data_IF_218251685292
#
_entry.id   IF_218251685292
#
_cell.length_a   1.000
_cell.length_b   1.000
_cell.length_c   1.000
_cell.angle_alpha   90.00
_cell.angle_beta   90.00
_cell.angle_gamma   90.00
#
_symmetry.space_group_name_H-M   'P 1'
#
loop_
_entity.id
_entity.type
_entity.pdbx_description
1 polymer ?
#
# COMPACT_ATOMS: atom_id res chain seq x y z
N UNK A 1 2.86 1.02 4.17
CA UNK A 1 2.56 -0.73 4.37
C UNK A 1 1.54 -0.86 5.31
N UNK A 2 0.89 -2.04 5.04
CA UNK A 2 -0.33 -2.52 5.62
C UNK A 2 -0.08 -4.42 5.97
N UNK A 3 -0.78 -4.62 6.88
CA UNK A 3 -0.89 -6.18 7.48
C UNK A 3 -2.51 -6.27 7.27
N UNK A 4 -2.50 -7.48 7.21
CA UNK A 4 -4.02 -8.17 7.78
C UNK A 4 -4.45 -8.58 8.89
N UNK A 5 -5.66 -8.37 8.81
CA UNK A 5 -6.77 -8.79 9.88
C UNK A 5 -7.91 -10.30 9.51
N UNK A 6 -8.50 -10.65 10.10
CA UNK A 6 -9.43 -11.29 9.60
C UNK A 6 -10.93 -10.37 10.20
N UNK A 7 -11.66 -10.00 8.90
CA UNK A 7 -12.56 -9.09 9.56
C UNK A 7 -13.30 -9.31 10.94
N UNK A 8 -13.38 -10.68 11.34
CA UNK A 8 -13.97 -11.36 13.17
C UNK A 8 -13.25 -10.44 13.82
N UNK A 9 -12.15 -10.49 13.54
CA UNK A 9 -11.35 -9.90 14.97
C UNK A 9 -11.66 -8.58 15.15
N UNK A 10 -12.50 -7.58 14.63
CA UNK A 10 -13.12 -6.51 14.71
C UNK A 10 -14.73 -6.69 14.79
N UNK A 11 -14.80 -7.83 15.32
CA UNK A 11 -16.55 -7.98 15.44
C UNK A 11 -16.50 -9.01 16.96
N UNK A 12 -17.17 -7.38 17.77
CA UNK A 12 -16.74 -8.07 19.22
C UNK A 12 -16.26 -7.40 20.23
N UNK A 13 -14.82 -6.92 19.48
CA UNK A 13 -13.63 -6.29 20.24
C UNK A 13 -13.19 -5.24 20.04
N UNK A 14 -14.17 -4.10 20.10
CA UNK A 14 -13.75 -2.62 19.90
C UNK A 14 -12.64 -2.14 20.66
N UNK A 15 -12.10 -2.70 21.19
CA UNK A 15 -10.47 -2.11 21.74
C UNK A 15 -9.66 -2.58 20.28
N UNK A 16 -10.08 -4.03 19.34
CA UNK A 16 -9.09 -4.26 18.71
C UNK A 16 -9.10 -3.46 17.07
N UNK A 17 -10.22 -2.66 17.35
CA UNK A 17 -10.34 -1.60 16.14
C UNK A 17 -9.70 -0.62 16.57
N UNK A 18 -9.37 -0.02 18.25
CA UNK A 18 -9.25 1.09 18.33
C UNK A 18 -7.51 1.57 18.91
N UNK A 19 -6.86 0.10 18.43
CA UNK A 19 -5.32 0.23 18.50
C UNK A 19 -5.19 0.47 16.81
N UNK A 20 -4.08 1.43 16.32
CA UNK A 20 -3.36 1.15 15.39
C UNK A 20 -2.36 0.31 15.15
N UNK A 21 -1.92 -0.61 14.10
CA UNK A 21 -0.84 -0.83 14.00
C UNK A 21 0.35 -0.86 15.33
N UNK A 22 0.91 -1.66 15.73
CA UNK A 22 2.07 -1.90 16.63
C UNK A 22 3.40 -0.91 15.82
N UNK A 23 3.44 -1.29 14.67
CA UNK A 23 4.54 -0.13 13.80
C UNK A 23 4.10 0.90 13.28
N UNK A 24 2.58 1.89 13.57
CA UNK A 24 2.24 2.67 12.97
C UNK A 24 2.50 3.62 14.52
N UNK A 25 2.48 3.21 15.67
CA UNK A 25 2.37 4.06 16.66
C UNK A 25 3.87 4.44 17.37
N UNK A 26 4.79 3.77 16.95
CA UNK A 26 6.37 3.78 16.70
C UNK A 26 6.95 4.67 15.42
N UNK A 27 6.50 4.73 14.63
CA UNK A 27 6.72 5.12 13.29
C UNK A 27 5.85 6.15 12.45
N UNK A 28 5.65 7.10 12.24
CA UNK A 28 5.18 8.15 11.44
C UNK A 28 4.87 7.79 10.88
N UNK A 29 3.25 7.44 10.82
CA UNK A 29 2.16 7.21 9.87
C UNK A 29 1.69 6.64 9.20
N UNK A 30 2.47 5.75 8.55
CA UNK A 30 2.61 5.03 7.16
C UNK A 30 1.93 3.69 7.23
N UNK A 31 1.88 2.87 8.38
CA UNK A 31 1.50 1.89 8.68
C UNK A 31 -0.18 1.65 9.01
N UNK A 32 -0.77 0.42 8.54
CA UNK A 32 -2.50 0.32 8.41
C UNK A 32 -3.04 -0.81 8.44
N UNK A 33 -4.12 -1.66 9.04
CA UNK A 33 -4.62 -2.72 8.61
C UNK A 33 -5.62 -3.12 7.72
N UNK A 34 -5.60 -4.25 6.88
CA UNK A 34 -6.91 -4.55 5.32
C UNK A 34 -7.62 -6.05 6.89
N UNK A 35 -8.71 -5.07 6.69
CA UNK A 35 -9.58 -6.15 7.42
C UNK A 35 -10.05 -7.15 6.01
N UNK A 36 -9.85 -8.35 6.33
CA UNK A 36 -9.98 -9.36 5.37
C UNK A 36 -11.69 -10.36 5.33
N UNK A 37 -12.29 -10.29 4.90
CA UNK A 37 -13.57 -11.38 4.88
C UNK A 37 -12.86 -12.60 4.50
N UNK A 38 -12.87 -13.49 5.60
CA UNK A 38 -12.79 -14.54 4.47
C UNK A 38 -13.64 -15.50 4.16
N UNK A 39 -13.59 -16.85 3.17
CA UNK A 39 -14.61 -17.84 2.99
C UNK A 39 -15.38 -18.62 3.60
N UNK A 40 -14.60 -18.79 4.74
CA UNK A 40 -15.21 -20.21 5.59
C UNK A 40 -16.17 -19.52 6.78
N UNK A 41 -16.33 -17.49 6.80
CA UNK A 41 -17.45 -16.95 7.24
C UNK A 41 -18.28 -16.85 6.64
N UNK A 42 -19.24 -17.97 6.79
CA UNK A 42 -20.59 -18.19 6.28
C UNK A 42 -21.65 -16.76 6.42
N UNK A 43 -21.76 -16.42 5.43
CA UNK A 43 -23.36 -15.95 5.77
C UNK A 43 -24.13 -15.86 4.12
N UNK A 44 -25.00 -16.13 4.02
CA UNK A 44 -26.04 -16.07 3.48
C UNK A 44 -25.62 -15.32 1.59
N UNK A 45 -25.78 -16.36 1.00
CA UNK A 45 -26.06 -16.37 -0.17
C UNK A 45 -27.91 -16.20 -0.35
N UNK A 46 -28.19 -15.18 0.04
CA UNK A 46 -29.87 -15.17 -0.05
C UNK A 46 -30.33 -15.38 -1.29
N UNK A 47 -30.31 -16.44 -1.78
CA UNK A 47 -31.39 -16.86 -3.17
C UNK A 47 -33.20 -16.43 -3.32
N UNK A 48 -32.94 -14.75 -3.28
CA UNK A 48 -34.04 -14.78 -3.57
C UNK A 48 -34.60 -14.31 -4.96
N UNK A 49 -35.24 -15.28 -5.52
CA UNK A 49 -35.56 -15.58 -6.79
C UNK A 49 -34.59 -15.23 -7.71
N UNK A 50 -33.80 -16.67 -7.85
CA UNK A 50 -32.68 -17.24 -9.26
C UNK A 50 -31.24 -15.98 -9.58
N UNK A 51 -31.21 -14.75 -9.34
CA UNK A 51 -30.59 -13.56 -9.35
C UNK A 51 -29.50 -13.52 -7.82
N UNK A 52 -28.43 -13.37 -8.37
CA UNK A 52 -27.16 -13.94 -6.98
C UNK A 52 -27.05 -12.75 -6.57
N UNK A 53 -28.21 -12.18 -4.97
CA UNK A 53 -27.95 -10.84 -4.55
C UNK A 53 -26.53 -10.71 -4.10
N UNK A 54 -26.16 -9.55 -4.02
CA UNK A 54 -24.50 -9.59 -3.26
C UNK A 54 -24.86 -9.23 -1.79
N UNK A 55 -24.01 -9.85 -0.77
CA UNK A 55 -24.66 -9.79 0.58
C UNK A 55 -24.36 -8.49 1.16
N UNK A 56 -25.26 -7.91 1.53
CA UNK A 56 -25.12 -6.75 2.40
C UNK A 56 -24.03 -6.56 3.65
N UNK A 57 -23.51 -5.23 3.39
CA UNK A 57 -22.37 -4.76 4.79
C UNK A 57 -23.51 -4.22 5.81
N UNK A 58 -23.45 -4.48 6.77
CA UNK A 58 -23.77 -4.10 8.04
C UNK A 58 -23.54 -3.42 8.91
N UNK A 59 -22.02 -3.36 9.20
CA UNK A 59 -21.27 -3.21 9.89
C UNK A 59 -19.68 -2.85 9.56
N UNK A 60 -18.86 -1.99 10.26
CA UNK A 60 -17.50 -1.79 9.71
C UNK A 60 -16.24 -2.42 10.51
N UNK A 61 -15.25 -2.76 10.28
CA UNK A 61 -14.74 -1.72 8.76
C UNK A 61 -15.19 -2.89 8.10
N UNK A 62 -15.29 -1.81 6.45
CA UNK A 62 -15.24 -2.46 5.26
C UNK A 62 -14.52 -3.89 5.10
N UNK A 63 -14.61 -4.63 4.15
CA UNK A 63 -13.95 -5.85 3.71
C UNK A 63 -12.61 -5.21 2.78
N UNK A 64 -11.49 -5.19 2.65
CA UNK A 64 -10.93 -4.94 1.56
C UNK A 64 -10.07 -5.83 0.76
N UNK A 65 -10.72 -6.71 0.92
CA UNK A 65 -10.32 -8.18 0.03
C UNK A 65 -12.12 -7.91 -0.98
N UNK A 66 -12.80 -6.95 -0.98
CA UNK A 66 -14.12 -6.64 -1.53
C UNK A 66 -14.37 -5.60 -2.50
N UNK A 67 -15.00 -6.01 -3.69
CA UNK A 67 -15.40 -4.34 -4.22
C UNK A 67 -16.69 -4.13 -3.67
N UNK A 68 -17.03 -2.77 -2.85
CA UNK A 68 -18.49 -2.55 -2.26
C UNK A 68 -18.82 -1.54 -3.14
N UNK A 69 -20.63 -2.16 -3.30
CA UNK A 69 -21.18 -1.30 -4.44
C UNK A 69 -21.90 -0.10 -3.33
N UNK A 70 -21.77 0.52 -3.46
CA UNK A 70 -22.69 1.84 -2.94
C UNK A 70 -23.96 2.64 -3.54
N UNK A 71 -24.80 2.12 -2.72
CA UNK A 71 -26.31 3.18 -3.52
C UNK A 71 -26.84 3.37 -2.53
N UNK A 72 -27.65 4.38 -2.95
CA UNK A 72 -29.06 5.23 -1.86
C UNK A 72 -30.00 4.63 -2.77
N UNK A 73 -31.00 4.13 -1.75
CA UNK A 73 -32.42 3.77 -2.14
C UNK A 73 -33.50 4.80 -2.48
N UNK A 74 -33.05 5.89 -1.93
CA UNK A 74 -33.72 7.00 -2.42
C UNK A 74 -33.60 7.83 -3.75
N UNK A 75 -32.78 7.24 -4.63
CA UNK A 75 -32.41 7.25 -6.30
C UNK A 75 -33.88 6.26 -6.89
N UNK A 76 -34.46 5.35 -5.90
CA UNK A 76 -35.34 4.71 -6.69
C UNK A 76 -34.61 4.13 -7.99
N UNK A 77 -35.41 3.88 -9.57
CA UNK A 77 -34.67 2.95 -10.29
C UNK A 77 -33.37 4.33 -11.18
N UNK A 78 -33.09 5.13 -10.50
CA UNK A 78 -32.03 5.49 -11.09
C UNK A 78 -30.50 5.20 -9.66
N UNK A 79 -31.14 4.10 -8.65
CA UNK A 79 -30.29 3.70 -7.97
C UNK A 79 -28.41 2.92 -8.36
N UNK A 80 -29.07 1.92 -9.35
CA UNK A 80 -27.90 1.73 -10.31
C UNK A 80 -27.15 2.67 -10.62
N UNK A 81 -27.65 3.36 -11.29
CA UNK A 81 -26.91 4.71 -12.94
C UNK A 81 -25.99 4.85 -11.95
N UNK A 82 -26.43 5.48 -10.07
CA UNK A 82 -25.34 6.33 -9.82
C UNK A 82 -24.74 5.63 -8.52
N UNK A 83 -24.83 4.42 -8.96
CA UNK A 83 -23.83 3.15 -7.92
C UNK A 83 -22.03 3.45 -8.17
N UNK A 84 -21.92 3.77 -6.85
CA UNK A 84 -20.33 3.65 -7.38
C UNK A 84 -20.01 2.15 -6.65
N UNK A 85 -19.12 1.61 -7.44
CA UNK A 85 -18.61 0.55 -7.13
C UNK A 85 -16.69 0.71 -6.63
N UNK A 86 -16.39 0.22 -5.20
CA UNK A 86 -15.64 1.06 -4.81
C UNK A 86 -14.25 -0.17 -3.44
N UNK A 87 -13.01 0.35 -3.78
CA UNK A 87 -12.62 -0.03 -3.14
C UNK A 87 -11.90 0.73 -1.73
N UNK A 88 -12.87 0.54 -0.71
CA UNK A 88 -12.23 1.48 0.77
C UNK A 88 -11.01 1.01 1.08
N UNK A 89 -9.45 1.72 1.16
CA UNK A 89 -8.71 2.07 1.25
C UNK A 89 -8.73 2.36 2.74
N UNK A 90 -8.61 1.53 3.63
CA UNK A 90 -8.64 2.31 5.40
C UNK A 90 -7.34 3.88 5.05
N UNK A 91 -7.50 4.79 5.37
CA UNK A 91 -6.16 5.76 5.80
C UNK A 91 -4.82 5.31 6.63
N UNK A 92 -3.38 5.30 6.40
CA UNK A 92 -2.64 4.78 6.89
C UNK A 92 -2.65 5.86 8.37
N UNK A 93 -2.15 5.27 9.10
CA UNK A 93 -1.74 5.88 10.89
C UNK A 93 -3.11 5.67 11.62
N UNK A 94 -4.32 5.68 10.70
CA UNK A 94 -5.48 6.24 11.57
C UNK A 94 -6.19 4.60 12.37
N UNK A 95 -6.92 4.34 13.45
CA UNK A 95 -6.79 3.22 13.79
C UNK A 95 -8.25 2.58 12.86
N UNK A 96 -8.74 1.09 12.80
CA UNK A 96 -9.77 1.13 11.56
C UNK A 96 -11.20 1.48 12.63
N UNK A 97 -11.24 2.04 13.87
CA UNK A 97 -12.57 2.50 14.46
C UNK A 97 -12.67 3.93 13.69
N UNK A 98 -11.47 4.46 13.31
CA UNK A 98 -11.88 5.95 12.98
C UNK A 98 -12.47 5.87 11.54
N UNK A 99 -12.91 4.57 11.16
CA UNK A 99 -13.92 4.31 9.76
C UNK A 99 -13.01 5.70 8.56
N UNK A 100 -12.16 5.79 8.49
CA UNK A 100 -11.25 6.44 7.55
C UNK A 100 -11.24 5.99 6.62
N UNK A 101 -11.23 6.66 5.19
CA UNK A 101 -10.86 6.00 3.73
C UNK A 101 -10.76 6.80 2.78
N UNK A 102 -9.62 6.17 1.73
CA UNK A 102 -9.69 6.92 0.24
C UNK A 102 -11.11 5.99 -0.18
N UNK A 103 -12.11 6.28 -1.15
CA UNK A 103 -12.71 5.50 -1.48
C UNK A 103 -12.55 5.56 -3.49
N UNK A 104 -11.47 4.28 -3.29
CA UNK A 104 -11.21 3.79 -4.80
C UNK A 104 -11.88 3.74 -6.00
N UNK A 105 -12.40 4.28 -6.67
CA UNK A 105 -13.41 3.83 -7.63
C UNK A 105 -12.77 2.41 -8.65
N UNK A 106 -13.67 1.43 -8.25
CA UNK A 106 -13.26 -0.10 -9.41
C UNK A 106 -13.78 -0.41 -10.52
N UNK A 107 -14.69 0.73 -10.80
CA UNK A 107 -15.33 0.52 -11.83
C UNK A 107 -15.53 1.73 -13.05
N UNK A 108 -16.42 1.58 -14.20
CA UNK A 108 -16.89 2.80 -15.10
C UNK A 108 -15.63 3.07 -15.54
N UNK A 109 -15.36 4.76 -16.04
CA UNK A 109 -14.68 5.56 -16.83
C UNK A 109 -13.35 5.96 -15.89
N UNK A 110 -13.65 5.90 -14.47
CA UNK A 110 -13.01 6.70 -13.46
C UNK A 110 -12.36 5.56 -12.25
N UNK A 111 -12.19 4.64 -13.12
CA UNK A 111 -11.47 3.68 -12.09
C UNK A 111 -10.26 3.76 -11.81
N UNK A 112 -9.36 3.59 -10.55
CA UNK A 112 -8.13 3.71 -10.66
C UNK A 112 -8.68 5.27 -9.63
N UNK A 113 -9.27 6.15 -9.79
CA UNK A 113 -9.53 7.60 -9.33
C UNK A 113 -9.89 7.60 -7.99
N UNK A 114 -9.84 8.50 -6.98
CA UNK A 114 -10.39 8.70 -5.46
C UNK A 114 -11.13 9.62 -5.46
N UNK A 115 -12.61 8.82 -4.82
CA UNK A 115 -13.67 10.18 -5.20
C UNK A 115 -12.71 11.34 -3.74
N UNK A 116 -13.09 12.33 -4.20
CA UNK A 116 -13.03 13.86 -3.28
C UNK A 116 -14.36 14.46 -2.89
N UNK A 117 -14.09 15.06 -1.77
CA UNK A 117 -15.19 15.68 -0.98
C UNK A 117 -15.20 16.96 -1.93
N UNK A 118 -16.16 17.75 -2.29
CA UNK A 118 -16.20 19.15 -2.55
C UNK A 118 -15.87 20.52 -1.75
N UNK A 119 -15.19 21.53 -1.93
CA UNK A 119 -15.26 22.75 -0.85
C UNK A 119 -17.13 23.13 -0.57
N UNK A 120 -16.72 23.26 0.29
CA UNK A 120 -18.17 24.43 1.40
C UNK A 120 -18.56 25.46 -0.09
N UNK A 121 -17.32 26.41 -0.52
CA UNK A 121 -17.41 27.19 -1.24
C UNK A 121 -17.82 26.90 -2.90
N UNK A 122 -17.96 25.20 -3.14
CA UNK A 122 -18.23 24.49 -4.44
C UNK A 122 -19.68 24.67 -4.39
N UNK A 123 -20.69 25.33 -3.26
CA UNK A 123 -21.92 25.17 -3.16
C UNK A 123 -22.23 26.12 -3.60
N UNK A 124 -22.89 25.84 -4.84
CA UNK A 124 -23.97 27.14 -5.14
C UNK A 124 -25.41 27.71 -4.71
N UNK A 125 -25.82 28.64 -3.98
CA UNK A 125 -27.28 28.80 -3.81
C UNK A 125 -28.13 29.60 -4.65
N UNK A 126 -28.58 28.34 -5.31
CA UNK A 126 -29.80 28.88 -6.28
C UNK A 126 -31.35 28.49 -6.37
N UNK A 127 -32.22 29.41 -6.51
CA UNK A 127 -33.25 29.13 -6.59
C UNK A 127 -33.90 28.04 -4.91
N UNK A 128 -33.89 28.81 -4.04
CA UNK A 128 -34.15 27.93 -2.44
C UNK A 128 -33.52 26.44 -2.33
N UNK A 129 -32.87 26.31 -2.98
CA UNK A 129 -32.05 25.03 -2.71
C UNK A 129 -30.17 24.64 -2.70
N UNK A 130 -29.98 24.17 -2.30
CA UNK A 130 -28.27 24.07 -1.58
C UNK A 130 -27.85 23.21 -2.97
N UNK A 131 -27.64 23.79 -4.02
CA UNK A 131 -26.75 22.84 -4.89
C UNK A 131 -25.48 22.93 -4.92
N UNK A 132 -24.84 22.12 -4.79
CA UNK A 132 -22.94 21.08 -4.31
C UNK A 132 -22.66 20.81 -5.59
N UNK A 133 -22.11 21.35 -6.50
CA UNK A 133 -20.95 20.87 -7.64
C UNK A 133 -20.20 19.94 -6.95
N UNK A 134 -20.48 18.56 -7.32
CA UNK A 134 -19.59 17.60 -6.78
C UNK A 134 -18.32 17.62 -7.47
N UNK A 135 -17.50 17.70 -6.47
CA UNK A 135 -15.59 17.67 -7.07
C UNK A 135 -16.07 16.06 -8.18
N UNK A 136 -14.70 16.26 -9.16
CA UNK A 136 -14.53 15.05 -10.10
C UNK A 136 -13.73 13.89 -9.14
N UNK A 137 -13.23 12.79 -9.41
CA UNK A 137 -13.08 11.79 -9.25
C UNK A 137 -11.54 12.42 -9.22
N UNK A 138 -9.96 12.09 -8.41
CA UNK A 138 -8.67 12.18 -8.91
C UNK A 138 -7.72 11.30 -8.46
N UNK A 139 -6.73 11.41 -9.18
CA UNK A 139 -5.62 10.55 -9.02
C UNK A 139 -5.48 10.55 -7.63
N UNK A 140 -4.73 9.25 -6.87
CA UNK A 140 -4.56 9.33 -5.57
C UNK A 140 -3.53 10.68 -4.71
N UNK A 141 -3.85 11.80 -3.78
CA UNK A 141 -2.82 12.62 -3.13
C UNK A 141 -3.09 12.63 -1.70
N UNK A 142 -1.34 11.97 -1.06
CA UNK A 142 -1.89 11.35 0.64
C UNK A 142 -2.14 13.01 0.85
N UNK A 143 -1.54 14.53 0.50
CA UNK A 143 -1.52 15.86 0.96
C UNK A 143 -3.61 16.04 0.69
N UNK A 144 -3.80 15.79 -0.03
CA UNK A 144 -5.45 16.00 -0.47
C UNK A 144 -6.30 15.66 0.53
N UNK A 145 -6.72 16.18 1.83
CA UNK A 145 -7.33 15.92 2.83
C UNK A 145 -9.17 15.84 2.45
N UNK A 146 -9.31 16.26 0.98
CA UNK A 146 -10.58 16.27 0.97
C UNK A 146 -10.63 14.44 0.08
N UNK A 147 -9.47 13.55 -0.23
CA UNK A 147 -9.92 12.24 -0.36
C UNK A 147 -10.12 11.33 0.87
N UNK A 148 -10.54 12.20 2.09
CA UNK A 148 -10.45 10.87 2.81
C UNK A 148 -11.82 11.45 3.54
N UNK A 149 -12.24 10.51 3.59
CA UNK A 149 -13.96 10.34 4.04
C UNK A 149 -14.11 9.56 5.46
N UNK A 150 -14.47 10.04 6.03
CA UNK A 150 -15.32 8.89 7.72
C UNK A 150 -16.64 8.59 7.25
N UNK A 151 -16.74 7.42 7.20
CA UNK A 151 -17.77 6.55 7.02
C UNK A 151 -18.76 5.94 8.18
N UNK A 152 -19.49 6.53 8.30
CA UNK A 152 -20.73 6.79 9.52
C UNK A 152 -21.51 5.82 9.70
N UNK A 153 -21.82 4.64 10.41
CA UNK A 153 -22.93 3.90 9.90
C UNK A 153 -24.33 4.46 10.72
N UNK A 154 -24.94 4.25 10.27
CA UNK A 154 -26.76 4.71 10.89
C UNK A 154 -27.73 3.84 10.65
N UNK A 155 -28.89 3.79 11.11
CA UNK A 155 -30.12 2.87 11.52
C UNK A 155 -30.86 2.30 10.09
N UNK A 156 -29.72 1.16 9.98
CA UNK A 156 -29.63 0.43 8.24
C UNK A 156 -28.97 0.85 7.42
N UNK A 157 -27.79 1.42 7.26
CA UNK A 157 -26.65 1.94 6.17
C UNK A 157 -26.07 3.05 6.90
N UNK A 158 -25.29 3.91 5.77
CA UNK A 158 -24.20 4.23 6.75
C UNK A 158 -24.43 5.61 5.70
N UNK A 159 -23.39 6.73 6.18
CA UNK A 159 -23.60 7.81 5.55
C UNK A 159 -22.16 8.29 5.87
N UNK A 160 -21.61 9.93 5.53
CA UNK A 160 -20.06 9.89 5.26
C UNK A 160 -19.68 11.49 5.62
N UNK A 161 -18.75 11.73 6.01
CA UNK A 161 -18.70 13.27 6.50
C UNK A 161 -17.21 13.21 6.02
N UNK A 162 -16.88 14.56 5.88
CA UNK A 162 -15.23 14.78 4.93
C UNK A 162 -14.55 14.75 5.94
N UNK A 163 -13.07 14.14 6.10
CA UNK A 163 -12.05 14.65 7.22
C UNK A 163 -11.65 16.13 7.17
N UNK A 164 -11.63 16.74 6.21
CA UNK A 164 -12.08 18.62 6.04
C UNK A 164 -13.19 18.72 6.52
N UNK A 165 -12.79 19.92 7.06
CA UNK A 165 -13.79 21.26 8.19
C UNK A 165 -14.81 21.52 7.02
N UNK A 166 -14.32 21.87 6.14
CA UNK A 166 -15.07 22.61 5.00
C UNK A 166 -15.61 21.81 3.76
N UNK A 167 -15.56 20.50 4.03
CA UNK A 167 -15.45 19.54 2.88
C UNK A 167 -17.07 18.67 3.01
N UNK A 168 -17.11 18.38 1.88
CA UNK A 168 -18.96 18.26 1.29
C UNK A 168 -18.83 17.19 0.56
N UNK A 169 -18.72 15.28 1.37
CA UNK A 169 -18.58 14.13 0.69
C UNK A 169 -19.56 14.44 -1.24
N UNK A 170 -18.96 13.59 -2.01
CA UNK A 170 -19.68 13.44 -2.98
C UNK A 170 -21.24 12.75 -2.30
N UNK A 171 -22.40 13.49 -3.88
CA UNK A 171 -23.53 13.23 -3.17
C UNK A 171 -23.85 12.42 -2.65
N UNK A 172 -23.64 10.69 -3.15
CA UNK A 172 -24.25 9.59 -2.87
C UNK A 172 -23.73 9.28 -1.62
N UNK A 173 -22.49 9.77 -0.70
CA UNK A 173 -22.06 9.40 0.23
C UNK A 173 -22.63 10.63 1.54
N UNK A 174 -22.93 11.73 1.20
CA UNK A 174 -23.30 12.47 1.75
C UNK A 174 -24.86 12.56 1.88
N UNK A 175 -25.66 11.39 1.50
CA UNK A 175 -27.14 11.24 1.49
C UNK A 175 -27.32 10.41 2.68
N UNK A 176 -28.13 11.04 3.13
CA UNK A 176 -28.91 9.71 4.89
C UNK A 176 -29.07 8.41 4.83
N UNK A 177 -29.15 8.08 3.89
CA UNK A 177 -28.62 6.69 4.07
C UNK A 177 -28.47 5.52 2.56
N UNK A 178 -27.26 5.20 2.67
CA UNK A 178 -27.43 5.07 1.38
C UNK A 178 -26.73 3.30 1.88
N UNK A 179 -26.54 2.41 1.13
CA UNK A 179 -26.65 0.90 1.65
C UNK A 179 -25.14 0.26 0.77
N UNK A 180 -24.43 -0.44 1.14
CA UNK A 180 -22.87 -1.06 1.55
C UNK A 180 -23.70 -2.70 0.90
N UNK A 181 -23.24 -3.29 -0.41
CA UNK A 181 -23.38 -4.54 -0.87
C UNK A 181 -21.28 -4.68 -1.05
N UNK A 182 -21.01 -5.88 -0.39
CA UNK A 182 -19.79 -6.42 -0.60
C UNK A 182 -20.01 -7.73 -2.12
N UNK A 183 -19.17 -7.69 -2.70
CA UNK A 183 -19.00 -8.37 -3.99
C UNK A 183 -17.08 -9.37 -3.63
N UNK A 184 -17.17 -10.55 -4.17
CA UNK A 184 -15.68 -10.88 -4.33
C UNK A 184 -14.96 -10.68 -5.76
N UNK A 185 -14.58 -10.00 -5.84
CA UNK A 185 -13.78 -9.59 -7.09
C UNK A 185 -13.56 -10.82 -8.08
N UNK A 186 -13.23 -10.65 -8.91
CA UNK A 186 -12.96 -11.84 -10.06
C UNK A 186 -10.81 -11.66 -9.89
N UNK A 187 -10.44 -10.42 -9.61
CA UNK A 187 -9.27 -10.49 -10.15
C UNK A 187 -8.39 -10.32 -8.91
N UNK A 188 -8.71 -10.48 -7.43
CA UNK A 188 -7.66 -10.08 -6.41
C UNK A 188 -8.06 -11.02 -5.53
N UNK A 189 -7.53 -11.82 -4.67
CA UNK A 189 -7.82 -11.69 -3.09
C UNK A 189 -6.90 -11.41 -2.31
N UNK A 190 -6.70 -11.39 -1.11
CA UNK A 190 -5.63 -10.75 -0.31
C UNK A 190 -5.34 -12.05 0.68
N UNK A 191 -3.86 -12.54 1.20
CA UNK A 191 -3.81 -13.77 1.85
C UNK A 191 -3.14 -12.76 3.16
N UNK A 192 -3.19 -13.74 4.17
CA UNK A 192 -2.49 -13.21 5.29
C UNK A 192 -1.01 -12.89 5.31
N UNK A 193 -1.17 -11.48 5.59
CA UNK A 193 0.24 -10.81 5.53
C UNK A 193 0.65 -10.03 7.39
N UNK A 194 1.38 -10.61 8.29
CA UNK A 194 0.78 -10.07 9.70
C UNK A 194 2.04 -9.26 9.82
N UNK A 195 2.94 -8.72 8.88
CA UNK A 195 3.74 -8.11 8.94
C UNK A 195 4.77 -8.48 9.20
N UNK A 196 6.35 -7.80 10.12
CA UNK A 196 7.71 -8.64 10.45
C UNK A 196 7.46 -9.55 11.54
N UNK A 197 7.99 -10.54 11.17
CA UNK A 197 8.70 -11.81 12.11
C UNK A 197 9.91 -11.56 12.45
N UNK A 198 9.90 -10.94 13.62
CA UNK A 198 11.22 -10.22 14.66
C UNK A 198 11.92 -11.50 14.64
N UNK A 199 11.25 -12.74 15.15
CA UNK A 199 12.10 -13.83 16.13
C UNK A 199 12.53 -14.62 14.55
N UNK A 200 11.75 -14.57 13.70
CA UNK A 200 12.03 -15.44 12.41
C UNK A 200 13.53 -14.34 11.69
N UNK A 201 12.84 -13.43 11.81
CA UNK A 201 14.15 -11.98 11.19
C UNK A 201 15.98 -12.29 12.02
N UNK A 202 15.35 -12.61 13.20
CA UNK A 202 16.66 -12.51 14.32
C UNK A 202 17.08 -13.58 14.08
N UNK A 203 16.23 -14.98 13.92
CA UNK A 203 16.99 -16.40 13.84
C UNK A 203 17.85 -16.49 12.27
N UNK A 204 17.10 -16.45 11.20
CA UNK A 204 18.40 -16.68 10.20
C UNK A 204 19.46 -15.35 10.42
N UNK A 205 19.62 -14.55 11.17
CA UNK A 205 21.10 -13.73 10.99
C UNK A 205 22.07 -14.97 12.05
N UNK A 206 21.82 -15.88 12.35
CA UNK A 206 22.42 -16.84 13.30
C UNK A 206 22.64 -18.38 12.48
N UNK A 207 21.68 -18.92 12.04
CA UNK A 207 22.17 -20.06 11.31
C UNK A 207 22.06 -19.98 10.03
N UNK A 208 23.76 -20.26 9.44
CA UNK A 208 24.38 -20.52 8.37
C UNK A 208 23.60 -21.56 7.26
N UNK A 209 23.13 -21.39 6.26
CA UNK A 209 22.79 -22.55 5.61
C UNK A 209 23.93 -23.90 5.50
N UNK A 210 23.47 -25.33 5.92
CA UNK A 210 24.61 -26.10 5.72
C UNK A 210 25.70 -26.27 4.64
N UNK A 211 26.86 -25.92 4.65
CA UNK A 211 28.18 -26.27 4.09
C UNK A 211 28.16 -26.86 2.69
N UNK A 212 27.13 -27.61 2.93
CA UNK A 212 26.79 -28.60 1.40
C UNK A 212 25.99 -28.46 0.55
N UNK A 213 25.15 -26.99 0.88
CA UNK A 213 24.18 -26.08 -0.14
C UNK A 213 25.27 -25.67 -0.97
N UNK A 214 25.39 -25.86 -2.19
CA UNK A 214 25.21 -25.58 -3.45
C UNK A 214 24.99 -23.61 -3.43
N UNK A 215 26.08 -22.61 -3.74
CA UNK A 215 25.81 -21.48 -3.68
C UNK A 215 24.50 -21.06 -4.49
N UNK A 216 23.91 -21.23 -5.43
CA UNK A 216 22.33 -21.70 -6.19
C UNK A 216 21.38 -21.85 -5.16
N UNK A 217 21.24 -22.54 -4.06
CA UNK A 217 20.68 -22.82 -2.91
C UNK A 217 20.62 -22.27 -1.77
N UNK A 218 20.96 -20.58 -1.30
CA UNK A 218 20.71 -20.53 -0.29
C UNK A 218 19.08 -19.88 -0.56
N UNK A 219 17.64 -20.78 0.00
CA UNK A 219 16.86 -19.91 -0.01
C UNK A 219 16.26 -19.17 0.78
N UNK A 220 16.09 -18.30 0.10
CA UNK A 220 15.64 -16.62 0.85
C UNK A 220 14.23 -16.75 1.51
N UNK A 221 14.17 -16.93 2.96
CA UNK A 221 13.32 -17.00 3.74
C UNK A 221 12.47 -15.97 4.09
N UNK A 222 11.29 -15.99 3.86
CA UNK A 222 10.84 -14.45 4.14
C UNK A 222 10.24 -14.31 5.37
N UNK A 223 10.39 -13.05 6.32
CA UNK A 223 10.82 -12.79 7.55
C UNK A 223 9.72 -11.60 7.50
N UNK A 224 8.88 -10.80 6.64
CA UNK A 224 8.45 -9.92 6.95
C UNK A 224 6.96 -9.96 5.61
N UNK A 225 6.22 -9.93 5.80
CA UNK A 225 4.83 -9.42 4.32
C UNK A 225 4.18 -8.64 4.81
N UNK A 226 3.64 -7.61 3.70
CA UNK A 226 2.63 -6.76 3.73
C UNK A 226 1.58 -6.38 2.25
N UNK A 227 0.52 -5.82 2.51
CA UNK A 227 0.49 -5.15 1.31
C UNK A 227 0.43 -3.75 0.78
N UNK A 228 0.34 -3.36 -0.02
CA UNK A 228 0.12 -1.75 -0.34
C UNK A 228 -0.79 -1.43 -1.33
N UNK A 229 -1.70 -0.48 -1.35
CA UNK A 229 -2.68 0.09 -2.52
C UNK A 229 -1.61 -0.11 -3.71
N UNK A 230 -2.32 0.12 -4.59
CA UNK A 230 -1.83 0.16 -6.58
C UNK A 230 -1.04 1.61 -6.32
N UNK A 231 -2.11 2.67 -5.90
CA UNK A 231 -1.63 3.78 -6.01
C UNK A 231 -0.50 4.26 -5.53
N UNK A 232 -0.16 3.37 -4.28
CA UNK A 232 1.82 3.60 -4.03
C UNK A 232 2.67 3.48 -4.73
N UNK A 233 2.29 2.54 -6.26
CA UNK A 233 3.12 2.30 -6.88
C UNK A 233 2.83 2.76 -8.04
N UNK A 234 3.71 3.32 -9.21
CA UNK A 234 3.84 3.45 -10.44
C UNK A 234 4.43 2.50 -11.56
N UNK A 235 3.69 1.91 -12.36
CA UNK A 235 4.08 1.46 -13.32
C UNK A 235 4.61 2.43 -14.79
N UNK A 236 5.79 2.71 -15.06
CA UNK A 236 5.42 4.11 -16.31
C UNK A 236 4.85 3.15 -17.38
N UNK A 237 4.19 4.01 -18.48
CA UNK A 237 3.38 3.68 -19.04
C UNK A 237 2.57 3.07 -18.97
N UNK A 238 1.77 2.64 -17.67
CA UNK A 238 0.65 1.81 -17.34
C UNK A 238 -0.62 2.70 -17.10
N UNK A 239 -1.56 2.79 -17.88
CA UNK A 239 -2.74 3.58 -17.51
C UNK A 239 -3.26 3.07 -16.21
N UNK A 240 -3.57 4.30 -15.28
CA UNK A 240 -3.71 3.87 -13.82
C UNK A 240 -5.19 3.20 -13.70
N UNK A 241 -5.88 2.80 -14.38
CA UNK A 241 -7.59 1.99 -15.03
C UNK A 241 -6.37 0.52 -15.05
N UNK A 242 -5.66 0.81 -15.88
CA UNK A 242 -5.40 -1.20 -16.48
C UNK A 242 -4.32 -1.14 -15.16
N UNK A 243 -3.75 -0.36 -14.15
CA UNK A 243 -2.84 -0.89 -13.33
C UNK A 243 -3.69 -1.53 -12.45
N UNK A 244 -4.46 -0.69 -12.28
CA UNK A 244 -5.66 -1.49 -10.95
C UNK A 244 -6.27 -2.73 -11.51
N UNK A 245 -6.80 -2.67 -12.62
CA UNK A 245 -6.96 -4.71 -13.42
C UNK A 245 -5.88 -4.95 -12.71
N UNK A 246 -4.71 -4.89 -13.02
CA UNK A 246 -3.76 -6.03 -13.23
C UNK A 246 -3.27 -6.36 -11.49
N UNK A 247 -3.41 -5.58 -10.91
CA UNK A 247 -3.46 -5.79 -8.88
C UNK A 247 -3.90 -4.20 -8.51
N UNK A 248 -4.86 -4.46 -7.86
CA UNK A 248 -5.54 -3.61 -6.86
C UNK A 248 -4.69 -3.78 -5.86
N UNK A 249 -3.86 -4.20 -5.11
CA UNK A 249 -3.05 -4.40 -4.32
C UNK A 249 -1.38 -4.42 -4.11
N UNK A 250 -0.49 -4.59 -4.19
CA UNK A 250 0.76 -5.23 -4.39
C UNK A 250 0.96 -5.87 -3.11
N UNK A 251 1.64 -6.98 -3.21
CA UNK A 251 2.30 -7.67 -2.12
C UNK A 251 3.56 -7.31 -1.36
N UNK A 252 4.45 -7.12 -0.68
CA UNK A 252 5.76 -6.28 -0.05
C UNK A 252 5.79 -7.42 1.03
N UNK A 253 7.19 -8.24 0.10
CA UNK A 253 7.80 -9.34 0.91
C UNK A 253 9.00 -9.31 1.47
N UNK A 254 9.43 -9.12 2.57
CA UNK A 254 10.97 -9.41 3.16
C UNK A 254 11.28 -10.29 3.40
N UNK A 255 12.44 -10.17 2.43
CA UNK A 255 13.03 -11.59 2.15
C UNK A 255 14.38 -11.50 2.94
N UNK A 256 15.11 -12.83 3.54
CA UNK A 256 16.64 -12.81 3.85
C UNK A 256 17.39 -14.04 3.23
N UNK A 257 18.70 -13.40 2.87
CA UNK A 257 19.31 -14.52 2.40
C UNK A 257 20.83 -14.03 2.51
N UNK A 258 22.00 -14.89 2.28
CA UNK A 258 23.39 -14.39 2.63
C UNK A 258 24.22 -14.71 1.05
N UNK A 259 24.54 -13.79 1.00
CA UNK A 259 25.32 -13.90 -0.38
C UNK A 259 26.89 -13.83 0.05
N UNK A 260 27.28 -14.29 -1.19
CA UNK A 260 29.30 -14.33 -0.99
C UNK A 260 29.91 -12.63 -1.11
N UNK A 261 30.56 -12.37 -0.58
CA UNK A 261 31.03 -10.13 -0.41
C UNK A 261 32.16 -10.76 -1.47
N UNK A 262 31.57 -9.87 -2.28
CA UNK A 262 32.33 -10.10 -3.56
C UNK A 262 33.17 -8.92 -3.66
N UNK A 263 34.69 -8.45 -3.54
CA UNK A 263 34.68 -7.11 -2.74
C UNK A 263 34.43 -5.97 -3.77
N UNK A 264 33.85 -4.44 -3.26
CA UNK A 264 33.51 -3.90 -3.78
C UNK A 264 31.67 -3.08 -4.00
N UNK A 265 31.30 -4.13 -3.26
CA UNK A 265 29.88 -4.18 -3.42
C UNK A 265 28.95 -3.21 -2.18
N UNK A 266 27.93 -2.35 -3.12
CA UNK A 266 26.99 -1.14 -2.52
C UNK A 266 26.54 -2.08 -1.72
N UNK A 267 25.94 -1.09 -0.50
CA UNK A 267 24.85 -1.19 0.54
C UNK A 267 23.74 -1.19 0.07
N UNK A 268 23.58 -0.93 -1.27
CA UNK A 268 22.12 -1.09 -1.31
C UNK A 268 21.93 -1.42 -3.17
N UNK A 269 20.60 -2.29 -3.32
CA UNK A 269 21.23 -2.40 -4.88
C UNK A 269 19.59 -1.97 -5.44
N UNK A 270 19.07 -1.89 -6.56
CA UNK A 270 17.62 -1.70 -7.30
C UNK A 270 17.55 -2.87 -8.12
N UNK A 271 16.16 -3.83 -8.13
CA UNK A 271 16.13 -4.52 -9.30
C UNK A 271 14.68 -4.13 -9.85
N UNK A 272 14.71 -3.84 -11.27
CA UNK A 272 13.35 -3.62 -11.77
C UNK A 272 13.58 -4.72 -12.60
N UNK A 273 11.98 -5.09 -12.14
CA UNK A 273 11.48 -6.27 -12.71
C UNK A 273 11.41 -7.88 -12.26
N UNK A 274 12.46 -7.44 -11.08
CA UNK A 274 12.76 -8.34 -9.59
C UNK A 274 14.66 -8.92 -10.43
N UNK A 275 14.87 -8.33 -11.53
CA UNK A 275 16.40 -9.06 -11.61
C UNK A 275 17.16 -7.99 -12.58
N UNK A 276 16.64 -7.23 -12.97
CA UNK A 276 17.75 -5.96 -14.19
C UNK A 276 17.76 -4.91 -13.14
N UNK A 277 19.25 -4.47 -12.89
CA UNK A 277 20.14 -4.36 -12.33
C UNK A 277 19.72 -2.52 -12.38
N UNK A 278 18.66 -2.09 -11.53
CA UNK A 278 18.22 -0.83 -11.73
C UNK A 278 19.13 0.74 -11.16
N UNK A 279 18.36 2.15 -11.33
CA UNK A 279 19.30 2.87 -10.22
C UNK A 279 18.12 3.80 -10.43
N UNK A 280 18.30 4.35 -9.05
CA UNK A 280 17.19 5.32 -8.34
C UNK A 280 17.54 6.67 -8.79
N UNK A 281 16.56 7.32 -9.71
CA UNK A 281 16.90 8.64 -9.79
C UNK A 281 17.22 9.61 -9.55
N UNK A 282 17.70 10.40 -9.58
CA UNK A 282 18.55 11.56 -8.84
C UNK A 282 16.98 12.68 -9.15
N UNK A 283 16.48 12.87 -7.41
CA UNK A 283 15.50 13.81 -7.40
C UNK A 283 16.28 15.45 -7.57
N UNK A 284 15.70 15.62 -9.16
CA UNK A 284 16.45 17.37 -9.49
C UNK A 284 16.11 18.10 -8.23
N UNK A 285 17.09 18.87 -8.02
CA UNK A 285 17.09 20.05 -6.67
C UNK A 285 16.09 20.86 -6.71
N UNK A 286 15.23 21.18 -7.38
CA UNK A 286 13.85 22.09 -7.27
C UNK A 286 12.61 21.02 -6.48
N UNK A 287 13.19 19.76 -6.25
CA UNK A 287 12.32 19.04 -5.59
C UNK A 287 12.54 18.71 -3.70
N UNK A 288 13.44 19.30 -3.65
CA UNK A 288 14.61 19.27 -2.20
C UNK A 288 13.80 20.45 -1.83
N UNK A 289 13.14 21.27 -2.02
CA UNK A 289 12.18 22.55 -1.37
C UNK A 289 11.15 22.26 0.01
N UNK A 290 12.02 21.99 0.80
CA UNK A 290 11.15 22.10 2.28
C UNK A 290 9.77 23.06 2.04
N UNK A 291 8.93 23.25 1.53
CA UNK A 291 7.49 24.16 1.32
C UNK A 291 7.00 24.32 0.34
N UNK A 292 5.71 24.49 0.42
CA UNK A 292 4.49 23.34 -0.39
C UNK A 292 4.58 24.59 -2.03
N UNK A 293 5.23 23.84 -3.16
CA UNK A 293 5.09 24.21 -4.54
C UNK A 293 6.23 23.83 -5.13
N UNK A 294 6.96 22.23 -5.23
CA UNK A 294 8.29 21.80 -6.05
C UNK A 294 7.39 20.83 -6.61
N UNK A 295 7.53 21.20 -8.25
CA UNK A 295 7.25 20.12 -9.32
C UNK A 295 7.85 18.44 -8.80
N UNK A 296 7.22 17.16 -8.27
CA UNK A 296 7.25 16.01 -7.77
C UNK A 296 6.02 15.42 -8.21
N UNK A 297 5.71 14.44 -8.55
CA UNK A 297 4.52 13.91 -8.57
C UNK A 297 4.63 12.72 -6.92
N UNK A 298 5.49 12.86 -6.23
CA UNK A 298 5.10 12.15 -4.83
C UNK A 298 6.19 11.08 -4.86
N UNK A 299 6.36 10.85 -5.81
CA UNK A 299 7.44 9.28 -5.79
C UNK A 299 8.95 9.33 -6.26
N UNK A 300 9.24 8.65 -5.49
CA UNK A 300 10.80 7.97 -5.64
C UNK A 300 10.86 7.28 -7.06
N UNK A 301 11.51 7.33 -7.77
CA UNK A 301 11.66 6.74 -9.42
C UNK A 301 12.78 5.70 -9.66
N UNK A 302 12.59 4.57 -10.10
CA UNK A 302 13.71 3.80 -10.56
C UNK A 302 13.46 3.52 -11.95
N UNK A 303 14.83 3.27 -12.52
CA UNK A 303 14.88 2.91 -13.94
C UNK A 303 16.02 2.15 -14.20
N UNK A 304 15.69 0.84 -15.05
CA UNK A 304 16.64 -0.07 -15.60
C UNK A 304 18.11 0.69 -16.10
N UNK A 305 19.19 0.01 -15.55
CA UNK A 305 20.39 0.14 -16.54
C UNK A 305 20.80 0.97 -17.35
N UNK A 306 19.97 -0.26 -18.41
CA UNK A 306 19.71 -0.54 -19.44
C UNK A 306 19.82 0.42 -20.37
N UNK A 307 20.55 0.90 -21.78
CA UNK A 307 20.49 1.80 -22.53
C UNK A 307 19.36 1.63 -23.76
N UNK A 308 19.11 0.27 -23.78
CA UNK A 308 18.05 -0.08 -24.96
C UNK A 308 16.94 0.04 -24.02
N UNK A 309 15.96 1.14 -24.75
CA UNK A 309 14.31 1.10 -23.72
C UNK A 309 13.53 0.70 -25.12
N UNK A 310 13.01 -0.35 -24.23
CA UNK A 310 11.38 -0.94 -24.68
C UNK A 310 10.63 0.42 -23.47
N UNK A 311 9.80 1.03 -24.37
CA UNK A 311 8.36 1.65 -23.42
C UNK A 311 8.26 0.89 -21.92
N UNK A 312 8.64 1.43 -20.55
CA UNK A 312 7.71 0.59 -19.78
C UNK A 312 9.05 -0.23 -18.27
N UNK A 313 10.19 0.30 -18.22
CA UNK A 313 11.14 0.22 -17.51
C UNK A 313 11.38 0.88 -16.37
N UNK A 314 10.48 1.96 -16.36
CA UNK A 314 10.18 2.72 -15.08
C UNK A 314 9.49 2.55 -14.05
N UNK A 315 9.87 2.52 -12.56
CA UNK A 315 8.59 2.05 -11.31
C UNK A 315 8.99 3.34 -10.29
N UNK A 316 7.76 4.34 -9.95
CA UNK A 316 7.67 4.84 -9.24
C UNK A 316 7.31 4.17 -8.01
N UNK A 317 8.43 4.57 -7.19
CA UNK A 317 7.64 3.89 -5.13
C UNK A 317 6.47 5.29 -4.81
N UNK A 318 5.86 5.35 -4.30
CA UNK A 318 5.52 6.83 -3.65
C UNK A 318 6.64 6.92 -1.98
N UNK A 319 7.03 8.43 -1.90
CA UNK A 319 7.86 8.34 -0.92
C UNK A 319 7.78 7.91 0.28
N UNK A 320 6.68 8.08 0.84
CA UNK A 320 6.15 7.52 2.19
C UNK A 320 6.17 5.70 2.34
N UNK A 321 5.88 5.16 1.26
CA UNK A 321 6.08 3.88 1.24
C UNK A 321 7.44 3.58 1.23
N UNK A 322 8.47 4.51 0.22
CA UNK A 322 10.22 3.94 0.20
C UNK A 322 10.66 4.32 1.47
N UNK A 323 10.40 5.28 2.23
CA UNK A 323 10.73 6.14 3.46
C UNK A 323 10.45 4.57 4.86
N UNK A 324 9.57 4.09 4.50
CA UNK A 324 8.95 2.99 5.45
C UNK A 324 10.21 1.91 5.53
N UNK A 325 10.55 1.26 3.92
CA UNK A 325 11.04 0.24 3.64
C UNK A 325 12.82 0.47 4.43
N UNK A 326 13.19 1.49 3.73
CA UNK A 326 14.50 1.80 4.65
C UNK A 326 14.16 2.53 5.84
N UNK A 327 13.32 2.49 7.00
CA UNK A 327 13.47 2.74 7.85
C UNK A 327 13.03 1.45 9.14
N UNK A 328 12.55 0.26 7.90
CA UNK A 328 12.76 -0.96 8.35
C UNK A 328 14.21 -1.83 7.97
N UNK A 329 15.09 -1.10 7.61
CA UNK A 329 16.16 -2.11 7.35
C UNK A 329 17.11 -1.25 7.83
N UNK A 330 17.41 -0.04 8.65
CA UNK A 330 17.78 0.73 9.56
C UNK A 330 17.27 0.45 10.87
N UNK A 331 16.20 0.39 11.37
CA UNK A 331 15.77 -0.70 12.27
C UNK A 331 16.30 -2.14 12.64
N UNK A 332 16.28 -2.58 11.57
CA UNK A 332 17.49 -4.28 11.77
C UNK A 332 18.80 -3.75 11.35
N UNK A 333 19.62 -2.79 11.82
CA UNK A 333 20.88 -2.15 11.38
C UNK A 333 21.50 -2.13 10.72
N UNK A 334 20.89 -1.73 9.34
CA UNK A 334 21.36 -1.68 8.21
C UNK A 334 21.58 -0.19 8.24
N UNK A 335 22.94 0.11 7.34
CA UNK A 335 23.29 1.20 7.01
C UNK A 335 23.68 1.84 6.16
N UNK A 336 23.59 3.25 5.38
CA UNK A 336 23.53 3.56 4.22
C UNK A 336 25.20 3.91 4.08
N UNK A 337 26.00 3.91 2.64
CA UNK A 337 26.44 4.87 2.37
C UNK A 337 26.45 6.29 2.25
N UNK A 338 25.94 6.67 2.68
CA UNK A 338 25.40 8.50 2.40
C UNK A 338 25.91 9.09 3.59
N UNK A 339 26.34 8.29 4.47
CA UNK A 339 27.19 9.28 5.84
C UNK A 339 28.20 9.18 5.59
N UNK A 340 28.37 10.23 4.95
CA UNK A 340 30.06 10.80 4.95
C UNK A 340 29.80 12.07 4.18
N UNK A 341 29.44 12.90 4.80
CA UNK A 341 29.77 14.44 4.64
C UNK A 341 30.13 15.16 5.92
N UNK A 342 30.60 14.52 7.25
CA UNK A 342 31.36 14.79 8.25
C UNK A 342 31.94 14.05 8.53
N UNK A 343 33.54 14.05 8.51
CA UNK A 343 34.31 13.17 9.22
C UNK A 343 34.39 12.45 10.01
N UNK A 344 33.61 10.98 9.59
CA UNK A 344 33.66 10.11 10.24
C UNK A 344 34.50 9.02 9.77
N UNK A 345 35.42 7.72 9.56
CA UNK A 345 36.28 6.85 9.28
C UNK A 345 35.31 6.09 8.41
N UNK A 346 35.37 6.22 7.16
CA UNK A 346 34.90 5.18 6.58
C UNK A 346 35.78 3.86 6.74
N UNK A 347 34.96 2.64 7.27
CA UNK A 347 35.69 1.38 7.74
C UNK A 347 35.89 0.80 6.50
N UNK A 348 36.86 1.10 5.63
CA UNK A 348 37.26 0.09 4.56
C UNK A 348 37.14 -1.17 5.47
N UNK A 349 36.08 -2.12 4.94
CA UNK A 349 36.72 -3.51 5.24
C UNK A 349 38.14 -4.07 4.94
N UNK A 350 39.37 -3.66 5.62
CA UNK A 350 40.43 -3.88 5.39
C UNK A 350 40.16 -5.51 5.28
N UNK A 351 41.13 -5.63 4.26
CA UNK A 351 41.68 -7.03 3.56
C UNK A 351 42.05 -7.28 4.23
N UNK A 352 41.72 -8.08 5.16
CA UNK A 352 42.70 -9.32 5.99
C UNK A 352 43.11 -10.24 5.19
N UNK A 353 43.83 -10.59 4.82
CA UNK A 353 44.22 -11.77 3.71
C UNK A 353 43.90 -12.86 4.61
N UNK A 354 43.10 -13.78 4.25
CA UNK A 354 42.80 -15.01 4.68
C UNK A 354 41.98 -15.96 3.59
N UNK A 355 41.95 -16.79 3.18
CA UNK A 355 41.07 -17.06 2.06
C UNK A 355 39.98 -18.32 2.54
N UNK A 356 39.06 -17.17 3.32
CA UNK A 356 37.72 -17.93 3.73
C UNK A 356 36.37 -17.05 2.47
N UNK A 357 35.58 -17.37 1.96
CA UNK A 357 34.52 -16.58 1.71
C UNK A 357 33.69 -15.84 2.71
N UNK A 358 33.42 -14.65 2.65
CA UNK A 358 33.36 -13.50 3.86
C UNK A 358 31.94 -13.48 3.15
N UNK A 359 31.04 -13.99 3.92
CA UNK A 359 29.27 -13.82 3.28
C UNK A 359 28.81 -12.28 4.61
N UNK A 360 28.12 -12.08 3.75
CA UNK A 360 27.21 -10.52 3.97
C UNK A 360 25.91 -10.61 4.01
N UNK A 361 24.63 -10.32 4.79
CA UNK A 361 23.50 -10.66 5.24
C UNK A 361 22.93 -9.59 3.88
N UNK A 362 22.30 -9.81 3.23
CA UNK A 362 21.32 -9.16 2.21
C UNK A 362 20.01 -9.04 2.41
N UNK A 363 18.62 -8.30 2.81
CA UNK A 363 17.74 -8.27 2.99
C UNK A 363 17.12 -7.65 1.63
N UNK A 364 16.09 -8.60 0.96
CA UNK A 364 15.26 -7.71 -0.24
C UNK A 364 13.93 -7.52 0.21
N UNK A 365 13.96 -6.61 0.26
CA UNK A 365 12.02 -6.09 -0.65
C UNK A 365 12.00 -6.19 -1.64
N UNK A 366 10.74 -7.33 -2.05
CA UNK A 366 10.50 -7.74 -2.97
C UNK A 366 8.92 -6.98 -3.42
N UNK A 367 8.95 -6.30 -4.33
CA UNK A 367 7.20 -5.35 -4.54
C UNK A 367 6.65 -6.39 -5.72
N UNK A 368 5.60 -7.33 -5.02
CA UNK A 368 4.99 -8.29 -6.16
C UNK A 368 3.51 -7.56 -6.58
N UNK A 369 3.28 -7.82 -7.59
CA UNK A 369 1.76 -7.79 -8.04
C UNK A 369 1.42 -9.02 -7.86
N UNK A 370 -0.34 -9.20 -7.38
CA UNK A 370 -1.14 -10.72 -7.14
C UNK A 370 -1.14 -11.75 -8.06
N UNK A 371 -0.81 -11.78 -8.70
CA UNK A 371 -0.18 -12.94 -10.10
C UNK A 371 1.14 -13.20 -9.76
N UNK A 372 1.52 -13.02 -8.41
CA UNK A 372 3.17 -13.29 -8.17
C UNK A 372 4.77 -12.32 -8.93
N UNK A 373 3.74 -11.59 -9.99
CA UNK A 373 5.22 -11.24 -10.78
C UNK A 373 5.81 -9.85 -10.11
N UNK A 374 7.15 -9.83 -9.61
CA UNK A 374 7.84 -8.96 -9.29
C UNK A 374 8.05 -7.45 -9.91
N UNK A 375 7.63 -6.40 -9.08
CA UNK A 375 7.30 -5.18 -9.97
C UNK A 375 9.09 -4.52 -10.22
N UNK A 376 9.15 -4.55 -8.44
CA UNK A 376 10.72 -4.06 -8.22
C UNK A 376 11.18 -4.29 -6.82
N UNK A 377 12.23 -4.92 -6.82
CA UNK A 377 13.29 -5.02 -5.49
C UNK A 377 13.97 -4.15 -5.19
N UNK A 378 14.42 -4.39 -3.97
CA UNK A 378 14.92 -3.41 -3.50
C UNK A 378 16.32 -4.44 -2.32
N UNK A 379 17.89 -4.71 -2.80
CA UNK A 379 18.49 -5.18 -2.00
C UNK A 379 18.84 -4.26 -0.98
N UNK A 380 19.23 -4.92 0.45
CA UNK A 380 20.03 -4.04 1.44
C UNK A 380 21.39 -5.10 1.95
N UNK A 381 22.53 -5.11 1.99
CA UNK A 381 23.73 -5.17 2.25
C UNK A 381 23.77 -4.64 3.66
N UNK A 382 23.52 -5.50 4.77
CA UNK A 382 23.94 -5.53 5.99
C UNK A 382 25.46 -5.43 6.09
N UNK A 383 26.83 -4.31 5.88
CA UNK A 383 27.81 -4.57 6.21
C UNK A 383 28.58 -4.31 7.17
N UNK A 384 27.84 -4.58 8.46
CA UNK A 384 28.09 -4.45 9.30
C UNK A 384 27.95 -6.18 10.47
N UNK A 385 27.02 -6.41 9.37
CA UNK A 385 26.92 -8.18 9.44
C UNK A 385 27.72 -8.48 8.72
N UNK A 386 28.67 -9.18 9.35
CA UNK A 386 29.60 -10.32 8.35
C UNK A 386 29.79 -11.57 9.33
N UNK A 387 29.83 -12.58 8.11
CA UNK A 387 30.15 -14.22 8.71
C UNK A 387 31.94 -14.20 8.41
#
# INVERSE_FOLDING_TARGET
MYTTKPLSAFAGHPEAASRPPAAAAAEGGCSGYLAVKSDEEGTDETRCWGLRSQPRVRGLPFPQNRVVTVSDPALGEYADAYADAVVFVPVPGAPPSSNRYYAVLAAGKHRGLVRACSREDDAATHCFCRCVRDAKPRPFDPADVYQQMEIVPNRGGFTARSVAADGLPYFLYRSKRWLAYASRPKHFDLAEALGLNDPLRSRSLTTQPPATATATAATAVAVGRWYTPFFYIKEDGVPLKAQMDRSTFYEIVLEQRWEEAMGGEASKRVLVGGSVEGKQEAVGAAASARTGGGSGDGYVWFSSATTTWPTGQRVGVHASLWEKMVWEEQRGGWVSDEEVDGGGVRKRVAGGGGAGSRSVLVERFAVKRLDGSVVVAFDFSHVNKIN
#
